data_IF_092600928221
#
_entry.id   IF_092600928221
#
_cell.length_a   1.000
_cell.length_b   1.000
_cell.length_c   1.000
_cell.angle_alpha   90.00
_cell.angle_beta   90.00
_cell.angle_gamma   90.00
#
_symmetry.space_group_name_H-M   'P 1'
#
loop_
_entity.id
_entity.type
_entity.pdbx_description
1 polymer ?
#
# COMPACT_ATOMS: atom_id res chain seq x y z
N UNK A 1 -10.52 -3.24 16.59
CA UNK A 1 -10.22 -4.48 16.73
C UNK A 1 -9.32 -4.19 15.24
N UNK A 2 -8.43 -4.74 14.63
CA UNK A 2 -7.61 -4.94 13.45
C UNK A 2 -8.52 -5.42 12.48
N UNK A 3 -9.14 -6.68 12.44
CA UNK A 3 -9.58 -8.00 12.13
C UNK A 3 -10.74 -7.46 11.05
N UNK A 4 -11.94 -6.86 12.01
CA UNK A 4 -13.14 -6.29 11.34
C UNK A 4 -13.01 -5.33 10.02
N UNK A 5 -11.59 -4.90 10.29
CA UNK A 5 -11.69 -3.55 9.28
C UNK A 5 -10.78 -4.21 8.20
N UNK A 6 -9.92 -4.91 8.32
CA UNK A 6 -8.39 -5.51 7.17
C UNK A 6 -9.34 -6.46 6.66
N UNK A 7 -10.16 -7.43 7.18
CA UNK A 7 -10.25 -8.68 6.27
C UNK A 7 -9.28 -9.81 6.62
N UNK A 8 -10.09 -10.92 6.55
CA UNK A 8 -9.47 -12.00 6.36
C UNK A 8 -8.24 -12.38 5.25
N UNK A 9 -8.03 -11.79 3.91
CA UNK A 9 -7.65 -11.94 2.79
C UNK A 9 -6.38 -10.72 3.43
N UNK A 10 -6.38 -9.77 3.39
CA UNK A 10 -5.56 -8.71 3.97
C UNK A 10 -4.74 -8.92 4.96
N UNK A 11 -5.19 -9.99 6.07
CA UNK A 11 -4.22 -10.23 7.05
C UNK A 11 -3.17 -11.27 6.46
N UNK A 12 -3.95 -11.87 5.58
CA UNK A 12 -2.59 -13.55 5.29
C UNK A 12 -1.87 -12.68 4.36
N UNK A 13 -2.31 -11.07 3.18
CA UNK A 13 -1.24 -10.69 2.71
C UNK A 13 0.08 -9.96 3.35
N UNK A 14 -0.89 -9.57 4.66
CA UNK A 14 0.12 -9.35 5.61
C UNK A 14 1.69 -10.07 6.16
N UNK A 15 0.99 -11.25 6.34
CA UNK A 15 1.51 -12.49 7.00
C UNK A 15 2.62 -12.69 5.60
N UNK A 16 2.29 -12.60 4.61
CA UNK A 16 3.02 -13.40 3.73
C UNK A 16 3.94 -12.41 3.22
N UNK A 17 4.10 -10.89 2.93
CA UNK A 17 4.57 -9.62 3.25
C UNK A 17 5.48 -10.32 4.39
N UNK A 18 5.74 -9.79 5.53
CA UNK A 18 6.15 -9.98 6.25
C UNK A 18 7.33 -11.14 6.40
N UNK A 19 7.23 -12.49 6.39
CA UNK A 19 7.50 -13.42 5.40
C UNK A 19 8.56 -13.47 4.23
N UNK A 20 8.03 -12.97 3.52
CA UNK A 20 8.77 -12.50 1.97
C UNK A 20 10.01 -11.72 2.76
N UNK A 21 9.66 -10.15 3.45
CA UNK A 21 10.52 -9.53 3.63
C UNK A 21 11.85 -9.93 4.16
N UNK A 22 11.50 -10.75 5.62
CA UNK A 22 12.51 -11.93 6.17
C UNK A 22 13.36 -12.29 5.57
N UNK A 23 12.58 -13.29 3.94
CA UNK A 23 13.70 -14.16 3.31
C UNK A 23 14.22 -13.34 2.68
N UNK A 24 14.65 -11.70 2.44
CA UNK A 24 15.69 -10.62 1.93
C UNK A 24 15.04 -10.73 0.43
N UNK A 25 13.84 -10.88 -0.08
CA UNK A 25 13.21 -10.95 -1.66
C UNK A 25 12.41 -9.29 -1.97
N UNK A 26 13.55 -8.32 -2.36
CA UNK A 26 12.85 -7.02 -2.48
C UNK A 26 11.77 -7.25 -3.43
N UNK A 27 12.07 -7.42 -4.86
CA UNK A 27 10.97 -7.44 -5.82
C UNK A 27 9.94 -7.89 -5.14
N UNK A 28 9.59 -9.26 -4.74
CA UNK A 28 8.31 -9.94 -3.93
C UNK A 28 8.33 -8.91 -2.96
N UNK A 29 8.58 -8.87 -1.92
CA UNK A 29 8.19 -8.14 -1.00
C UNK A 29 7.32 -6.46 -1.42
N UNK A 30 7.93 -6.07 -2.28
CA UNK A 30 7.30 -4.84 -3.21
C UNK A 30 6.09 -5.16 -4.02
N UNK A 31 6.17 -6.39 -4.28
CA UNK A 31 5.05 -6.87 -5.18
C UNK A 31 3.48 -7.14 -3.62
N UNK A 32 3.92 -7.50 -3.04
CA UNK A 32 2.94 -7.97 -1.92
C UNK A 32 2.84 -6.74 -1.05
N UNK A 33 3.67 -5.96 -0.96
CA UNK A 33 3.55 -4.74 -0.28
C UNK A 33 2.46 -3.68 -0.71
N UNK A 34 2.60 -3.18 -2.51
CA UNK A 34 1.52 -2.72 -2.83
C UNK A 34 0.01 -3.75 -3.17
N UNK A 35 0.08 -4.90 -2.99
CA UNK A 35 -1.15 -5.67 -2.65
C UNK A 35 -1.75 -5.44 -1.44
N UNK A 36 -0.76 -5.34 -0.40
CA UNK A 36 -1.66 -5.03 0.96
C UNK A 36 -1.82 -3.87 1.23
N UNK A 37 -1.27 -2.80 0.13
CA UNK A 37 -1.79 -1.30 0.74
C UNK A 37 -2.82 -1.10 -0.03
N UNK A 38 -3.11 -1.76 -1.49
CA UNK A 38 -4.58 -1.53 -1.86
C UNK A 38 -5.47 -1.92 -1.53
N UNK A 39 -5.59 -3.25 -1.16
CA UNK A 39 -6.14 -4.31 0.06
C UNK A 39 -6.73 -3.36 0.83
N UNK A 40 -5.70 -2.47 1.80
CA UNK A 40 -5.98 -1.89 2.85
C UNK A 40 -6.96 -0.77 2.79
N UNK A 41 -6.72 -0.06 1.74
CA UNK A 41 -6.88 1.30 1.25
C UNK A 41 -8.67 0.93 1.11
N UNK A 42 -8.49 -0.11 0.78
CA UNK A 42 -10.37 -0.09 0.02
C UNK A 42 -11.07 -0.77 1.00
N UNK A 43 -10.52 -1.92 2.03
CA UNK A 43 -11.21 -2.35 2.98
C UNK A 43 -12.17 -1.03 3.53
N UNK A 44 -11.09 -0.19 4.14
CA UNK A 44 -10.88 0.94 4.77
C UNK A 44 -12.12 1.90 4.47
N UNK A 45 -11.84 2.02 2.87
CA UNK A 45 -12.88 2.94 2.41
C UNK A 45 -14.36 2.41 2.00
N UNK A 46 -14.51 1.14 2.25
CA UNK A 46 -16.00 -0.02 1.97
C UNK A 46 -16.51 0.23 3.75
N UNK A 47 -15.74 -0.08 4.40
CA UNK A 47 -16.40 -0.24 5.96
C UNK A 47 -16.44 1.05 6.17
N UNK A 48 -15.71 2.48 5.91
CA UNK A 48 -16.30 3.75 6.27
C UNK A 48 -16.95 4.63 5.18
N UNK A 49 -17.76 3.91 4.34
CA UNK A 49 -18.26 4.15 3.36
C UNK A 49 -17.84 5.47 2.28
N UNK A 50 -16.81 5.61 2.16
CA UNK A 50 -16.04 6.38 1.37
C UNK A 50 -15.62 5.94 0.29
N UNK A 51 -15.49 4.61 -0.38
CA UNK A 51 -14.95 3.77 -1.52
C UNK A 51 -16.09 4.32 -2.29
N UNK A 52 -15.78 4.37 -3.55
CA UNK A 52 -16.88 4.17 -4.50
C UNK A 52 -16.78 2.89 -5.83
N UNK A 53 -17.34 2.83 -6.20
CA UNK A 53 -17.06 1.38 -6.96
C UNK A 53 -16.35 1.76 -8.10
N UNK A 54 -16.89 2.78 -8.74
CA UNK A 54 -15.72 3.27 -9.68
C UNK A 54 -14.21 3.54 -9.67
N UNK A 55 -13.78 3.61 -8.74
CA UNK A 55 -12.76 3.19 -8.40
C UNK A 55 -11.46 1.96 -7.91
N UNK A 56 -12.74 0.74 -8.08
CA UNK A 56 -12.05 -0.49 -8.32
C UNK A 56 -11.11 -0.28 -9.33
N UNK A 57 -11.36 0.21 -10.32
CA UNK A 57 -10.43 -0.25 -11.98
C UNK A 57 -9.11 0.93 -11.67
N UNK A 58 -9.09 1.78 -10.63
CA UNK A 58 -7.82 2.54 -10.66
C UNK A 58 -6.97 1.36 -10.12
N UNK A 59 -4.99 2.06 -10.46
CA UNK A 59 -4.16 1.02 -9.93
C UNK A 59 -3.91 2.12 -8.98
N UNK A 60 -2.73 1.55 -7.93
CA UNK A 60 -2.38 2.19 -7.02
C UNK A 60 -1.98 3.72 -6.65
N UNK A 61 -1.00 3.41 -7.84
CA UNK A 61 -0.60 4.85 -7.81
C UNK A 61 -1.30 5.90 -8.37
N UNK A 62 -2.94 5.75 -9.46
CA UNK A 62 -3.52 6.57 -9.51
C UNK A 62 -4.68 6.82 -8.38
N UNK A 63 -4.77 5.92 -7.65
CA UNK A 63 -5.27 6.28 -6.12
C UNK A 63 -4.86 7.20 -5.09
N UNK A 64 -3.47 6.88 -4.79
CA UNK A 64 -2.50 8.07 -4.39
C UNK A 64 -2.29 9.33 -4.93
N UNK A 65 -2.65 9.24 -6.04
CA UNK A 65 -2.08 10.74 -6.86
C UNK A 65 -2.13 11.87 -6.24
N UNK A 66 -1.93 12.55 -6.46
CA UNK A 66 -1.93 14.41 -5.96
C UNK A 66 -3.59 14.57 -6.04
N UNK A 67 -4.63 14.99 -5.47
CA UNK A 67 -5.38 15.97 -5.65
C UNK A 67 -6.87 14.96 -6.37
N UNK A 68 -6.00 13.88 -6.59
CA UNK A 68 -6.78 12.60 -7.08
C UNK A 68 -8.28 12.47 -6.01
N UNK A 69 -9.48 12.36 -6.30
CA UNK A 69 -10.96 11.71 -5.58
C UNK A 69 -10.66 10.80 -4.04
N UNK A 70 -9.96 9.41 -4.80
CA UNK A 70 -9.52 9.04 -3.39
C UNK A 70 -8.47 8.97 -2.39
N UNK A 71 -7.43 9.88 -3.07
CA UNK A 71 -6.67 10.74 -2.03
C UNK A 71 -6.63 11.82 -1.22
N UNK A 72 -7.75 12.74 -1.70
CA UNK A 72 -8.63 13.59 -0.94
C UNK A 72 -9.33 12.80 0.32
N UNK A 73 -9.83 11.70 0.09
CA UNK A 73 -10.10 10.89 1.25
C UNK A 73 -9.74 10.61 2.16
N UNK A 74 -8.64 9.98 1.79
CA UNK A 74 -7.54 9.11 2.50
C UNK A 74 -6.43 10.48 3.10
N UNK A 75 -6.43 11.56 2.77
CA UNK A 75 -5.53 12.74 3.29
C UNK A 75 -6.40 13.21 4.17
N UNK A 76 -7.92 13.36 4.41
CA UNK A 76 -8.60 13.83 5.32
C UNK A 76 -8.77 13.06 6.74
N UNK A 77 -7.84 11.72 6.77
CA UNK A 77 -8.49 10.47 7.62
C UNK A 77 -6.76 10.40 8.19
N UNK A 78 -5.83 10.39 7.41
CA UNK A 78 -4.25 9.95 7.85
C UNK A 78 -3.18 11.17 7.40
N UNK A 79 -2.23 11.19 8.04
CA UNK A 79 -1.56 12.54 8.14
C UNK A 79 -0.74 12.72 6.48
N UNK A 80 -1.14 13.71 6.14
CA UNK A 80 -0.61 13.85 4.67
C UNK A 80 1.07 13.12 4.45
N UNK A 81 2.09 13.81 5.73
CA UNK A 81 3.56 12.97 5.50
C UNK A 81 4.01 11.34 5.35
N UNK A 82 2.43 10.44 6.22
CA UNK A 82 2.69 9.27 5.73
C UNK A 82 2.11 8.75 4.48
N UNK A 83 1.29 9.66 4.23
CA UNK A 83 0.62 9.45 2.56
C UNK A 83 1.89 9.81 1.39
N UNK A 84 2.34 10.62 1.89
CA UNK A 84 3.54 11.42 0.82
C UNK A 84 4.49 9.87 0.73
N UNK A 85 5.35 9.68 2.05
CA UNK A 85 5.97 9.07 2.37
C UNK A 85 5.28 7.46 1.60
N UNK A 86 4.08 6.99 1.51
CA UNK A 86 3.78 5.78 0.79
C UNK A 86 3.90 6.05 -1.24
N UNK A 87 3.29 7.21 -1.83
CA UNK A 87 3.64 7.69 -2.54
C UNK A 87 5.18 7.85 -3.25
N UNK A 88 6.00 8.24 -1.93
CA UNK A 88 7.64 7.96 -2.97
C UNK A 88 7.86 6.38 -3.08
N UNK A 89 7.30 5.80 -2.16
CA UNK A 89 7.75 3.90 -2.39
C UNK A 89 6.55 3.28 -3.82
N UNK A 90 5.60 3.77 -3.96
CA UNK A 90 5.05 3.53 -4.95
C UNK A 90 5.48 3.71 -6.30
N UNK A 91 6.68 4.49 -6.98
CA UNK A 91 7.23 4.80 -7.86
C UNK A 91 7.88 3.41 -8.04
N UNK A 92 8.39 2.70 -7.09
CA UNK A 92 8.92 1.59 -7.26
C UNK A 92 8.29 0.14 -8.09
N UNK A 93 7.34 0.34 -7.83
CA UNK A 93 6.27 -0.54 -8.71
C UNK A 93 6.67 -0.30 -9.56
N UNK A 94 6.30 0.97 -10.17
CA UNK A 94 6.40 1.15 -11.72
C UNK A 94 7.53 0.79 -12.26
N UNK A 95 8.78 1.09 -11.75
CA UNK A 95 9.89 0.91 -12.09
C UNK A 95 10.63 -1.25 -12.09
N UNK A 96 9.59 -1.54 -11.47
CA UNK A 96 10.23 -2.71 -11.00
C UNK A 96 8.77 -3.76 -11.96
N UNK A 97 8.11 -3.27 -12.81
CA UNK A 97 7.29 -4.37 -13.16
C UNK A 97 7.41 -4.61 -14.54
N UNK A 98 6.96 -3.57 -15.39
CA UNK A 98 6.73 -3.52 -16.79
C UNK A 98 7.73 -3.33 -17.65
N UNK A 99 8.43 -2.08 -17.00
CA UNK A 99 9.36 -1.18 -17.83
C UNK A 99 10.71 -2.12 -18.33
N UNK A 100 11.10 -1.82 -19.83
CA UNK A 100 12.14 -2.56 -20.30
C UNK A 100 13.24 -2.18 -19.85
N UNK A 101 13.82 -1.13 -19.03
CA UNK A 101 14.82 -0.77 -18.18
C UNK A 101 14.68 -2.15 -16.51
N UNK A 102 15.29 -3.68 -16.32
CA UNK A 102 15.59 -3.61 -15.19
C UNK A 102 15.85 -3.35 -14.19
N UNK A 103 15.34 -2.68 -13.34
CA UNK A 103 16.21 -1.81 -12.32
C UNK A 103 15.64 -2.57 -10.87
N UNK A 104 16.82 -2.93 -10.37
CA UNK A 104 16.66 -3.78 -8.92
C UNK A 104 16.86 -2.81 -8.30
N UNK A 105 15.11 -3.17 -7.18
CA UNK A 105 15.50 -2.91 -5.73
C UNK A 105 15.99 -3.22 -5.08
N UNK A 106 16.87 -2.62 -4.21
CA UNK A 106 17.09 -2.99 -3.09
C UNK A 106 16.25 -3.68 -1.99
N UNK A 107 17.34 -4.63 -1.10
CA UNK A 107 16.31 -4.50 -0.04
C UNK A 107 16.21 -3.79 1.06
N UNK A 108 16.88 -2.31 0.95
CA UNK A 108 16.69 -1.41 2.10
C UNK A 108 15.64 -0.74 1.41
N UNK A 109 15.50 -0.57 -0.24
CA UNK A 109 14.32 -0.09 -0.24
C UNK A 109 12.89 -0.94 -0.47
N UNK A 110 12.98 -1.62 -0.44
CA UNK A 110 11.75 -2.61 -0.49
C UNK A 110 11.57 -2.58 1.64
N UNK A 111 12.52 -2.67 2.62
CA UNK A 111 12.38 -2.23 3.63
C UNK A 111 11.91 -0.93 4.18
N UNK A 112 12.53 -0.08 3.89
CA UNK A 112 11.79 1.51 3.62
C UNK A 112 10.20 1.38 3.06
N UNK A 113 10.12 0.41 2.15
CA UNK A 113 8.35 0.54 2.15
C UNK A 113 7.25 -0.43 2.93
N UNK A 114 8.15 -1.03 3.54
CA UNK A 114 7.55 -1.91 4.45
C UNK A 114 6.97 -1.41 5.76
N UNK A 115 8.06 -0.66 6.27
CA UNK A 115 8.02 0.69 7.58
C UNK A 115 6.92 1.57 7.04
N UNK A 116 7.03 1.97 5.92
CA UNK A 116 6.01 3.67 5.45
C UNK A 116 4.57 2.48 5.66
N UNK A 117 4.84 1.95 5.21
CA UNK A 117 3.16 0.76 5.23
C UNK A 117 3.04 0.63 7.03
N UNK A 118 3.85 -0.31 7.45
CA UNK A 118 3.35 -0.24 8.95
C UNK A 118 3.14 1.03 9.65
N UNK A 119 3.39 2.11 9.55
CA UNK A 119 3.63 3.21 10.08
C UNK A 119 2.27 3.85 9.92
N UNK A 120 1.61 3.35 8.22
CA UNK A 120 0.28 3.74 8.27
C UNK A 120 -0.62 3.04 8.48
N UNK A 121 -0.54 1.95 8.53
CA UNK A 121 -1.66 0.65 9.10
C UNK A 121 -1.83 1.08 10.54
N UNK A 122 -0.85 1.73 11.40
CA UNK A 122 -1.14 1.51 12.70
C UNK A 122 -2.15 2.86 12.87
N UNK A 123 -2.30 3.69 12.16
CA UNK A 123 -3.32 5.00 12.38
C UNK A 123 -4.65 4.60 12.06
N UNK A 124 -4.73 3.71 10.90
CA UNK A 124 -5.84 2.92 10.56
C UNK A 124 -6.70 1.59 11.64
N UNK A 125 -5.38 0.99 11.97
CA UNK A 125 -6.19 -0.04 12.62
C UNK A 125 -5.06 0.07 14.41
N UNK A 126 -5.11 0.76 14.54
CA UNK A 126 -4.75 1.02 16.21
C UNK A 126 -3.99 -0.49 16.79
#
# INVERSE_FOLDING_TARGET
>A
MMEPKVGPLVVADIEELNSVSRGGWPSATLALWGKVLDGAIKLRGLHDCWWKPEWDKLTLGEVLREKSAPAIEIEARVPKALVDRLRDKVRYLRNSGAHQKYTRVSMSEASGAVEALSDFLKVWFP
#
